data_IF_489392580806
#
_entry.id   IF_489392580806
#
_cell.length_a   1.000
_cell.length_b   1.000
_cell.length_c   1.000
_cell.angle_alpha   90.00
_cell.angle_beta   90.00
_cell.angle_gamma   90.00
#
_symmetry.space_group_name_H-M   'P 1'
#
loop_
_entity.id
_entity.type
_entity.pdbx_description
1 polymer ?
#
# COMPACT_ATOMS: atom_id res chain seq x y z
N UNK A 1 11.40 -1.61 17.99
CA UNK A 1 10.44 -1.52 17.22
C UNK A 1 9.95 -1.84 16.42
N UNK A 2 9.28 -2.85 16.13
CA UNK A 2 8.99 -3.68 14.54
C UNK A 2 8.36 -2.42 13.73
N UNK A 3 8.42 -2.62 12.37
CA UNK A 3 7.96 -1.82 11.73
C UNK A 3 7.18 -2.67 10.13
N UNK A 4 6.24 -3.28 10.27
CA UNK A 4 5.47 -3.99 9.32
C UNK A 4 5.20 -3.43 8.04
N UNK A 5 5.44 -4.14 6.65
CA UNK A 5 5.63 -3.40 5.65
C UNK A 5 4.91 -4.57 4.63
N UNK A 6 4.07 -3.46 3.31
CA UNK A 6 4.02 -4.37 2.45
C UNK A 6 5.26 -4.27 1.79
N UNK A 7 5.82 -5.80 1.14
CA UNK A 7 6.58 -5.30 0.08
C UNK A 7 6.05 -5.97 -1.09
N UNK A 8 6.31 -5.50 -2.56
CA UNK A 8 5.61 -5.95 -3.89
C UNK A 8 6.59 -6.26 -4.84
N UNK A 9 6.75 -7.25 -5.21
CA UNK A 9 7.57 -7.77 -6.58
C UNK A 9 6.63 -7.69 -7.25
N UNK A 10 6.92 -6.19 -8.20
CA UNK A 10 6.42 -5.98 -9.67
C UNK A 10 6.39 -6.70 -10.71
N UNK A 11 8.14 -7.77 -10.85
CA UNK A 11 8.10 -8.11 -11.88
C UNK A 11 7.52 -9.36 -11.69
N UNK A 12 6.64 -9.47 -10.49
CA UNK A 12 5.58 -11.00 -10.30
C UNK A 12 4.40 -10.45 -10.13
N UNK A 13 3.92 -9.34 -10.13
CA UNK A 13 2.82 -8.63 -10.52
C UNK A 13 2.04 -8.88 -11.90
N UNK A 14 1.35 -9.58 -12.39
CA UNK A 14 0.67 -10.13 -13.73
C UNK A 14 -0.61 -8.80 -13.58
N UNK A 15 -1.11 -8.23 -13.00
CA UNK A 15 -1.76 -7.20 -13.54
C UNK A 15 -3.49 -7.79 -13.40
N UNK A 16 -3.64 -8.94 -12.41
CA UNK A 16 -4.82 -9.91 -12.35
C UNK A 16 -6.16 -9.01 -11.33
N UNK A 17 -5.63 -7.69 -11.01
CA UNK A 17 -6.69 -6.72 -10.69
C UNK A 17 -7.55 -7.36 -9.62
N UNK A 18 -7.75 -8.54 -9.25
CA UNK A 18 -8.95 -9.52 -8.95
C UNK A 18 -8.23 -9.76 -7.27
N UNK A 19 -7.05 -10.87 -7.44
CA UNK A 19 -6.83 -11.62 -6.45
C UNK A 19 -6.48 -10.57 -4.92
N UNK A 20 -5.68 -9.55 -5.17
CA UNK A 20 -5.56 -8.47 -4.05
C UNK A 20 -6.63 -8.00 -3.71
N UNK A 21 -7.40 -7.30 -5.01
CA UNK A 21 -8.16 -6.45 -4.66
C UNK A 21 -9.30 -6.99 -3.77
N UNK A 22 -9.99 -7.83 -4.58
CA UNK A 22 -11.20 -8.63 -4.09
C UNK A 22 -10.78 -9.76 -2.79
N UNK A 23 -9.85 -10.52 -2.68
CA UNK A 23 -9.55 -10.93 -1.71
C UNK A 23 -9.42 -10.00 -0.17
N UNK A 24 -9.15 -8.43 -0.28
CA UNK A 24 -9.06 -7.93 0.42
C UNK A 24 -10.55 -7.70 0.81
N UNK A 25 -11.63 -7.15 -0.16
CA UNK A 25 -12.44 -6.69 -0.03
C UNK A 25 -13.61 -7.81 0.85
N UNK A 26 -13.28 -8.93 0.40
CA UNK A 26 -14.12 -10.12 0.85
C UNK A 26 -13.75 -10.44 2.54
N UNK A 27 -12.51 -10.54 2.50
CA UNK A 27 -11.81 -10.59 4.05
C UNK A 27 -12.27 -9.35 4.80
N UNK A 28 -12.38 -7.96 4.77
CA UNK A 28 -12.69 -6.70 5.37
C UNK A 28 -13.69 -6.40 4.89
N UNK A 29 -14.63 -7.15 4.97
CA UNK A 29 -16.48 -6.80 4.20
C UNK A 29 -16.03 -4.91 3.83
N UNK A 30 -15.63 -4.84 2.75
CA UNK A 30 -15.37 -3.41 1.98
C UNK A 30 -16.53 -3.40 1.54
N UNK A 31 -17.88 -2.71 1.37
CA UNK A 31 -18.41 -2.01 0.49
C UNK A 31 -18.38 -1.96 -1.08
N UNK A 32 -18.69 -1.90 -2.18
CA UNK A 32 -19.01 -1.91 -3.40
C UNK A 32 -18.16 -0.77 -3.82
N UNK A 33 -17.65 -0.42 -4.77
CA UNK A 33 -16.53 0.81 -5.16
C UNK A 33 -15.59 1.06 -4.67
N UNK A 34 -15.53 1.37 -3.41
CA UNK A 34 -14.18 1.78 -2.61
C UNK A 34 -12.78 0.61 -2.15
N UNK A 35 -11.69 0.92 -2.58
CA UNK A 35 -11.08 -0.10 -2.20
C UNK A 35 -9.79 0.44 -1.26
N UNK A 36 -9.00 -0.37 -0.58
CA UNK A 36 -8.06 -0.36 0.40
C UNK A 36 -6.86 -0.43 -0.55
N UNK A 37 -6.81 -0.78 -1.68
CA UNK A 37 -5.77 -1.04 -2.64
C UNK A 37 -6.18 -0.25 -3.65
N UNK A 38 -5.36 0.56 -4.61
CA UNK A 38 -5.58 0.95 -5.81
C UNK A 38 -4.39 0.38 -6.69
N UNK A 39 -4.75 -0.08 -7.84
CA UNK A 39 -3.75 -0.63 -8.75
C UNK A 39 -3.89 0.48 -10.47
N UNK A 40 -2.39 0.36 -10.34
CA UNK A 40 -1.80 1.23 -11.18
C UNK A 40 -1.44 0.88 -12.25
N UNK A 41 -1.71 0.95 -13.68
CA UNK A 41 -0.33 1.01 -14.66
C UNK A 41 0.09 1.71 -15.38
N UNK A 42 1.65 1.03 -14.74
CA UNK A 42 2.91 1.89 -14.95
C UNK A 42 3.36 2.08 -16.39
N UNK A 43 3.09 2.37 -17.07
CA UNK A 43 3.61 2.92 -18.82
C UNK A 43 2.63 2.92 -19.70
N UNK A 44 2.51 2.84 -21.18
CA UNK A 44 3.99 1.96 -21.54
C UNK A 44 5.07 3.31 -21.76
N UNK A 45 6.04 2.94 -21.17
CA UNK A 45 7.47 4.01 -21.90
C UNK A 45 8.49 2.93 -23.04
N UNK A 46 8.97 3.57 -23.70
CA UNK A 46 10.25 3.36 -24.19
C UNK A 46 9.51 3.40 -25.99
N UNK A 47 10.41 2.78 -26.85
CA UNK A 47 9.93 2.67 -28.11
C UNK A 47 9.71 1.38 -28.65
N UNK A 48 9.40 0.92 -29.41
CA UNK A 48 9.30 -0.42 -30.35
C UNK A 48 10.74 -0.71 -30.51
N UNK A 49 11.48 -1.99 -30.53
CA UNK A 49 10.58 -2.92 -29.79
C UNK A 49 10.59 -2.79 -28.51
N UNK A 50 11.56 -1.72 -27.94
CA UNK A 50 12.03 -2.03 -26.30
C UNK A 50 11.02 -1.33 -25.49
N UNK A 51 9.60 -1.69 -25.25
CA UNK A 51 8.45 -1.08 -24.71
C UNK A 51 8.78 -1.88 -23.67
N UNK A 52 8.41 -0.49 -22.48
CA UNK A 52 8.38 -1.75 -20.90
C UNK A 52 6.88 -0.92 -20.17
N UNK A 53 6.08 -1.61 -19.48
CA UNK A 53 5.19 -1.40 -18.58
C UNK A 53 5.24 -2.44 -17.47
N UNK A 54 5.02 -2.17 -16.62
CA UNK A 54 4.55 -3.10 -15.29
C UNK A 54 2.81 -2.59 -14.17
N UNK A 55 2.89 -3.21 -13.31
CA UNK A 55 1.48 -3.13 -12.81
C UNK A 55 1.85 -3.16 -11.33
N UNK A 56 1.29 -1.70 -10.74
CA UNK A 56 1.96 -1.87 -9.46
C UNK A 56 0.76 -1.52 -8.58
N UNK A 57 0.12 -2.43 -7.57
CA UNK A 57 -0.89 -2.21 -6.53
C UNK A 57 -0.13 -1.46 -5.49
N UNK A 58 -1.00 -0.48 -5.13
CA UNK A 58 -0.63 0.63 -3.69
C UNK A 58 -1.74 0.46 -2.77
N UNK A 59 -0.96 0.12 -1.73
CA UNK A 59 -1.99 0.03 -0.73
C UNK A 59 -1.64 1.23 0.96
N UNK A 60 -1.67 1.27 1.83
CA UNK A 60 -1.21 2.13 3.13
C UNK A 60 -0.11 2.04 3.21
N UNK A 61 1.06 3.01 2.75
CA UNK A 61 2.55 2.60 2.77
C UNK A 61 3.20 2.39 4.25
N UNK A 62 1.99 2.42 5.25
CA UNK A 62 2.48 1.96 6.77
C UNK A 62 3.80 3.13 7.22
N UNK A 63 3.60 4.67 6.65
CA UNK A 63 4.70 5.68 7.19
C UNK A 63 5.27 5.28 8.73
N UNK A 64 6.74 5.66 8.44
CA UNK A 64 7.29 5.67 10.27
C UNK A 64 6.70 7.15 10.61
N UNK A 65 6.39 8.37 9.71
CA UNK A 65 5.82 9.77 10.25
C UNK A 65 4.76 9.97 9.77
N UNK A 66 3.46 9.35 9.92
CA UNK A 66 2.33 9.09 9.48
C UNK A 66 1.36 11.23 9.31
N UNK A 67 1.31 11.30 8.39
CA UNK A 67 0.91 13.13 8.52
C UNK A 67 -0.88 12.90 8.94
N UNK A 68 -1.26 11.91 8.83
CA UNK A 68 -2.88 11.02 9.06
C UNK A 68 -2.91 10.46 10.51
N UNK A 69 -2.46 10.40 11.05
CA UNK A 69 -2.52 10.64 12.54
C UNK A 69 -2.49 11.84 13.35
N UNK A 70 -1.44 12.75 12.94
CA UNK A 70 -1.46 13.76 13.39
C UNK A 70 -2.77 15.13 13.02
N UNK A 71 -3.60 14.66 11.67
CA UNK A 71 -4.50 15.22 11.51
C UNK A 71 -5.85 15.04 12.00
N UNK A 72 -5.67 13.91 12.90
CA UNK A 72 -6.85 13.13 13.48
C UNK A 72 -7.67 13.83 14.69
N UNK A 73 -8.62 14.32 14.66
CA UNK A 73 -8.92 15.33 15.74
C UNK A 73 -9.95 14.41 16.94
N UNK A 74 -10.10 13.27 16.59
CA UNK A 74 -10.22 12.50 18.09
C UNK A 74 -9.14 11.29 18.43
N UNK A 75 -8.02 11.08 17.53
CA UNK A 75 -7.06 10.16 17.84
C UNK A 75 -7.60 9.16 17.02
N UNK A 76 -8.44 9.04 16.52
CA UNK A 76 -9.45 7.52 15.86
C UNK A 76 -7.98 6.64 15.16
N UNK A 77 -7.43 7.79 14.08
CA UNK A 77 -6.15 7.27 13.23
C UNK A 77 -5.03 7.85 14.16
N UNK A 78 -4.53 6.75 14.26
CA UNK A 78 -2.91 5.90 15.29
C UNK A 78 -2.07 5.07 14.59
N UNK A 79 -0.82 5.29 14.96
CA UNK A 79 0.07 4.44 14.83
C UNK A 79 0.57 3.62 16.21
N UNK A 80 0.70 2.35 15.75
CA UNK A 80 0.71 1.23 16.98
C UNK A 80 2.21 1.07 17.36
N UNK A 81 2.48 1.20 18.32
CA UNK A 81 4.21 1.14 18.43
C UNK A 81 4.81 0.08 18.82
N UNK A 82 3.59 -1.30 18.45
CA UNK A 82 4.31 -2.35 18.66
C UNK A 82 5.06 -2.90 17.58
N UNK A 83 3.70 -3.23 16.13
CA UNK A 83 3.88 -2.83 15.00
C UNK A 83 4.08 -2.20 14.16
N UNK A 84 4.27 -1.13 14.41
CA UNK A 84 4.30 0.19 13.38
C UNK A 84 3.37 0.32 12.53
N UNK A 85 1.73 0.05 12.70
CA UNK A 85 0.53 -0.31 11.63
C UNK A 85 -0.11 1.11 12.10
N UNK A 86 -0.43 1.52 10.92
CA UNK A 86 -1.18 2.66 11.53
C UNK A 86 -3.12 2.29 11.55
N UNK A 87 -3.71 2.32 11.96
CA UNK A 87 -4.85 1.38 12.46
C UNK A 87 -5.91 3.00 12.35
N UNK A 88 -7.39 2.24 12.38
CA UNK A 88 -8.16 3.77 12.44
C UNK A 88 -9.46 2.68 13.55
N UNK A 89 -9.44 3.43 14.46
CA UNK A 89 -10.49 3.12 15.59
C UNK A 89 -11.93 3.73 14.93
N UNK A 90 -12.81 2.55 14.98
CA UNK A 90 -14.00 3.07 14.52
C UNK A 90 -15.32 3.40 15.44
N UNK A 91 -14.98 2.97 16.56
CA UNK A 91 -16.01 3.69 17.55
C UNK A 91 -15.80 4.86 17.82
N UNK A 92 -14.44 5.76 17.82
CA UNK A 92 -13.95 7.23 17.56
C UNK A 92 -13.93 7.98 16.62
N UNK A 93 -14.09 7.12 15.72
CA UNK A 93 -13.72 7.74 14.01
C UNK A 93 -15.34 8.39 13.87
N UNK A 94 -14.96 9.77 13.75
CA UNK A 94 -16.25 11.00 13.31
C UNK A 94 -16.74 10.94 11.69
N UNK A 95 -15.70 10.50 11.04
CA UNK A 95 -15.87 10.22 9.31
C UNK A 95 -15.14 11.38 8.55
N UNK A 96 -14.38 12.44 9.61
CA UNK A 96 -14.55 13.84 9.10
C UNK A 96 -13.52 14.05 7.84
N UNK A 97 -12.93 13.16 7.16
CA UNK A 97 -11.67 12.85 6.02
C UNK A 97 -10.43 13.36 6.41
N UNK A 98 -10.35 14.11 7.18
CA UNK A 98 -8.90 14.89 7.39
C UNK A 98 -7.56 14.05 6.79
N UNK A 99 -8.05 12.63 7.42
CA UNK A 99 -6.33 11.46 6.91
C UNK A 99 -6.52 11.22 5.75
N UNK A 100 -7.62 11.16 4.88
CA UNK A 100 -7.35 10.93 3.28
C UNK A 100 -7.13 11.64 2.54
N UNK A 101 -7.10 13.29 3.22
CA UNK A 101 -7.16 14.66 2.92
C UNK A 101 -5.48 14.66 2.87
N UNK A 102 -5.16 14.10 4.23
CA UNK A 102 -3.50 14.44 4.79
C UNK A 102 -2.33 13.30 3.93
N UNK A 103 -3.53 12.50 3.13
CA UNK A 103 -2.42 10.96 2.68
C UNK A 103 -1.84 11.60 1.57
N UNK A 104 -0.44 11.59 1.19
CA UNK A 104 0.16 12.06 0.04
C UNK A 104 0.03 10.54 -1.10
N UNK A 105 -0.33 9.60 -0.66
CA UNK A 105 -0.46 8.20 -1.36
C UNK A 105 -2.01 7.64 -1.37
N UNK A 106 -2.92 8.67 -1.22
CA UNK A 106 -4.58 8.59 -1.51
C UNK A 106 -4.94 6.78 -0.83
N UNK A 107 -4.57 6.52 -0.03
CA UNK A 107 -4.36 5.14 0.69
C UNK A 107 -5.61 5.21 1.70
N UNK A 108 -6.25 5.93 1.96
CA UNK A 108 -7.52 6.23 2.87
C UNK A 108 -8.50 6.03 2.57
N UNK A 109 -9.60 5.59 2.23
CA UNK A 109 -11.18 5.28 2.10
C UNK A 109 -12.42 5.76 3.19
N UNK A 110 -13.61 5.96 2.54
CA UNK A 110 -14.48 6.88 2.89
C UNK A 110 -15.26 5.42 3.04
N UNK A 111 -15.88 5.09 4.58
CA UNK A 111 -17.05 4.01 4.10
C UNK A 111 -18.22 4.42 4.60
N UNK A 112 -18.78 4.83 3.35
CA UNK A 112 -20.06 5.56 3.65
C UNK A 112 -21.61 4.76 4.60
N UNK A 113 -21.20 3.71 4.46
CA UNK A 113 -22.29 2.76 5.25
C UNK A 113 -21.80 2.99 6.59
N UNK A 114 -20.75 3.15 7.26
CA UNK A 114 -20.28 3.01 8.57
C UNK A 114 -20.57 4.81 8.84
N UNK A 115 -20.20 5.54 7.84
CA UNK A 115 -19.57 6.74 8.09
C UNK A 115 -18.62 6.97 9.06
N UNK A 116 -17.56 6.21 8.69
CA UNK A 116 -16.33 6.11 9.21
C UNK A 116 -15.12 5.73 8.10
N UNK A 117 -13.74 6.83 8.48
CA UNK A 117 -12.44 5.97 7.49
C UNK A 117 -11.82 4.99 7.41
N UNK A 118 -11.80 4.40 6.60
CA UNK A 118 -11.11 2.96 6.28
C UNK A 118 -10.02 2.85 5.34
N UNK A 119 -8.90 2.14 6.05
CA UNK A 119 -7.67 1.63 5.53
C UNK A 119 -7.02 0.40 5.77
N UNK A 120 -5.86 0.21 4.43
CA UNK A 120 -5.48 -1.03 4.72
C UNK A 120 -4.53 -0.87 6.19
N UNK A 121 -4.94 -2.27 7.08
CA UNK A 121 -4.11 -2.57 8.44
C UNK A 121 -3.00 -3.72 8.36
N UNK A 122 -2.66 -4.13 7.34
CA UNK A 122 -1.88 -4.89 6.78
C UNK A 122 -2.87 -6.28 7.43
N UNK A 123 -4.09 -6.65 7.32
CA UNK A 123 -5.27 -7.72 7.94
C UNK A 123 -4.92 -8.07 9.37
N UNK A 124 -4.99 -7.00 10.39
CA UNK A 124 -4.72 -7.76 11.62
C UNK A 124 -5.15 -8.63 12.53
N UNK A 125 -6.47 -8.61 12.02
CA UNK A 125 -7.48 -10.04 12.08
C UNK A 125 -6.57 -11.63 11.93
N UNK A 126 -6.13 -11.56 10.93
CA UNK A 126 -5.58 -12.42 10.24
C UNK A 126 -4.41 -13.00 11.07
N UNK A 127 -3.15 -11.82 11.20
CA UNK A 127 -2.21 -11.80 11.41
C UNK A 127 -1.91 -12.50 13.23
N UNK A 128 -3.17 -11.71 13.87
CA UNK A 128 -3.32 -12.20 15.44
C UNK A 128 -3.42 -13.73 15.62
N UNK A 129 -3.84 -14.65 14.39
CA UNK A 129 -4.38 -16.00 14.15
C UNK A 129 -2.86 -16.92 13.03
N UNK A 130 -1.61 -15.87 12.87
CA UNK A 130 -0.50 -16.70 12.11
C UNK A 130 -0.77 -16.55 11.12
N UNK A 131 -1.62 -16.40 10.17
CA UNK A 131 -2.59 -16.43 9.47
C UNK A 131 -2.05 -15.17 8.17
N UNK A 132 -1.27 -15.48 7.00
CA UNK A 132 -0.99 -13.96 5.84
C UNK A 132 -1.87 -13.63 5.75
N UNK A 133 -2.11 -12.20 5.67
CA UNK A 133 -2.96 -11.23 5.04
C UNK A 133 -3.76 -11.62 3.52
N UNK A 134 -5.14 -11.40 3.43
CA UNK A 134 -5.95 -11.88 2.43
C UNK A 134 -5.26 -11.86 0.74
N UNK A 135 -4.47 -10.51 0.60
CA UNK A 135 -4.35 -9.88 -0.18
C UNK A 135 -3.04 -10.76 -0.86
N UNK A 136 -1.76 -11.05 0.12
CA UNK A 136 -1.00 -11.45 0.00
C UNK A 136 -1.74 -13.25 -0.36
N UNK A 137 -2.12 -14.06 0.22
CA UNK A 137 -2.60 -15.67 0.07
C UNK A 137 -3.26 -15.38 -1.16
N UNK A 138 -4.29 -14.50 -1.78
CA UNK A 138 -4.85 -14.33 -3.04
C UNK A 138 -4.04 -13.98 -3.90
N UNK A 139 -2.64 -13.77 -3.94
CA UNK A 139 -2.07 -12.93 -5.13
C UNK A 139 -1.31 -14.30 -5.76
N UNK A 140 -2.11 -14.25 -7.18
CA UNK A 140 -1.91 -15.41 -7.99
C UNK A 140 -0.36 -15.67 -8.45
N UNK A 141 0.18 -14.44 -8.99
CA UNK A 141 1.61 -14.34 -8.73
C UNK A 141 2.77 -14.03 -7.78
N UNK A 142 2.18 -14.54 -6.34
CA UNK A 142 3.50 -14.09 -5.62
C UNK A 142 3.72 -12.79 -5.32
N UNK A 143 3.24 -11.79 -5.67
CA UNK A 143 4.08 -11.04 -5.50
C UNK A 143 4.00 -9.43 -4.32
N UNK A 144 2.91 -10.09 -3.51
CA UNK A 144 2.89 -9.28 -2.23
C UNK A 144 3.45 -10.47 -1.28
N UNK A 145 4.36 -9.41 -0.14
CA UNK A 145 4.52 -10.24 0.56
C UNK A 145 4.62 -8.85 2.16
N UNK A 146 4.03 -9.54 3.05
CA UNK A 146 4.01 -8.82 4.67
C UNK A 146 5.07 -9.09 5.49
N UNK A 147 6.10 -8.33 6.43
CA UNK A 147 6.75 -8.59 7.35
C UNK A 147 7.62 -7.40 7.96
N UNK A 148 8.00 -7.70 8.85
CA UNK A 148 8.78 -6.71 9.60
C UNK A 148 10.09 -6.60 8.93
N UNK A 149 10.57 -5.29 8.72
CA UNK A 149 11.51 -4.61 7.61
C UNK A 149 12.57 -4.16 8.48
N UNK A 150 12.55 -4.03 10.13
CA UNK A 150 13.70 -3.90 10.97
C UNK A 150 14.22 -5.00 11.22
N UNK A 151 13.24 -6.48 11.12
CA UNK A 151 14.05 -7.42 11.48
C UNK A 151 14.70 -8.08 10.73
N UNK A 152 16.22 -8.12 10.72
CA UNK A 152 16.87 -8.77 9.45
C UNK A 152 17.06 -10.14 9.23
N UNK A 153 16.01 -11.07 10.18
CA UNK A 153 15.84 -12.42 9.99
C UNK A 153 14.40 -12.62 9.27
N UNK A 154 13.77 -11.42 9.23
CA UNK A 154 12.51 -11.87 8.22
C UNK A 154 12.52 -12.14 6.98
N UNK A 155 11.37 -12.98 6.31
CA UNK A 155 11.90 -12.97 5.28
C UNK A 155 11.55 -12.08 4.03
N UNK A 156 10.98 -10.82 4.26
CA UNK A 156 10.85 -9.78 3.40
C UNK A 156 12.49 -8.74 3.74
N UNK A 157 13.03 -8.63 4.80
CA UNK A 157 14.26 -8.00 5.12
C UNK A 157 15.67 -8.97 4.15
N UNK A 158 15.04 -10.26 4.14
CA UNK A 158 16.03 -11.08 3.24
C UNK A 158 15.36 -11.21 1.93
N UNK A 159 14.41 -11.13 1.36
CA UNK A 159 13.65 -10.61 0.20
C UNK A 159 14.27 -8.59 -0.49
N UNK A 160 14.35 -8.21 0.72
CA UNK A 160 14.58 -6.53 0.16
C UNK A 160 16.31 -6.98 0.00
N UNK A 161 17.00 -7.68 0.77
CA UNK A 161 18.92 -7.88 0.56
C UNK A 161 19.00 -8.16 -0.66
N UNK A 162 18.44 -9.20 -1.38
CA UNK A 162 18.58 -10.23 -2.14
C UNK A 162 18.58 -9.03 -3.53
N UNK A 163 17.65 -8.22 -3.29
CA UNK A 163 17.29 -7.16 -4.37
C UNK A 163 17.63 -6.37 -4.12
N UNK A 164 19.25 -5.86 -3.66
CA UNK A 164 19.64 -4.61 -3.05
C UNK A 164 20.11 -3.76 -4.78
N UNK A 165 19.78 -2.57 -4.59
CA UNK A 165 19.71 -1.89 -6.09
C UNK A 165 18.20 -1.28 -6.76
N UNK A 166 17.28 -2.70 -6.60
CA UNK A 166 16.59 -2.56 -7.31
C UNK A 166 15.22 -2.63 -6.54
N UNK A 167 14.88 -1.84 -5.12
CA UNK A 167 14.59 -1.30 -4.15
C UNK A 167 13.51 -0.44 -4.50
N UNK A 168 13.28 0.28 -4.11
CA UNK A 168 11.73 1.43 -4.83
C UNK A 168 10.93 1.80 -3.36
N UNK A 169 10.48 2.89 -3.39
CA UNK A 169 9.37 3.80 -2.18
C UNK A 169 8.87 4.75 -3.23
N UNK A 170 7.81 5.00 -3.19
CA UNK A 170 6.98 5.92 -3.39
C UNK A 170 7.77 7.34 -2.80
N UNK A 171 7.38 8.02 -3.99
CA UNK A 171 8.34 9.62 -3.89
C UNK A 171 7.18 10.13 -2.33
N UNK A 172 8.12 10.91 -1.56
CA UNK A 172 7.51 11.29 -0.42
C UNK A 172 8.02 12.79 -0.60
N UNK A 173 7.10 13.66 -0.43
CA UNK A 173 7.42 15.18 -0.26
C UNK A 173 7.15 15.81 1.08
N UNK A 174 6.85 15.15 1.97
CA UNK A 174 6.01 15.54 3.23
C UNK A 174 6.76 15.05 4.37
N UNK A 175 7.60 14.51 4.39
CA UNK A 175 8.56 13.82 5.16
C UNK A 175 7.82 12.64 5.98
N UNK A 176 6.77 11.80 5.57
CA UNK A 176 6.08 10.67 5.91
C UNK A 176 7.23 9.54 5.81
N UNK A 177 7.96 9.55 5.57
CA UNK A 177 8.59 7.79 5.09
C UNK A 177 7.97 6.68 5.26
N UNK A 178 7.62 6.69 3.81
CA UNK A 178 7.17 5.45 3.52
C UNK A 178 7.63 3.90 3.64
N UNK A 179 6.78 3.21 4.51
CA UNK A 179 7.61 1.75 4.83
C UNK A 179 7.51 0.69 3.96
N UNK A 180 6.59 0.96 2.69
CA UNK A 180 5.91 0.13 1.90
C UNK A 180 7.49 -0.08 0.87
N UNK A 181 7.65 -1.37 -0.03
CA UNK A 181 8.83 -1.07 -0.72
C UNK A 181 8.65 -2.05 -2.02
N UNK A 182 8.92 -1.26 -3.08
CA UNK A 182 8.41 -1.96 -4.25
C UNK A 182 9.93 -2.89 -5.10
N UNK A 183 9.79 -3.71 -5.56
CA UNK A 183 11.29 -4.55 -6.16
C UNK A 183 10.77 -4.14 -7.73
N UNK A 184 11.32 -4.03 -9.09
CA UNK A 184 11.30 -3.77 -10.22
C UNK A 184 12.58 -3.92 -10.52
N UNK A 185 13.23 -5.15 -11.45
CA UNK A 185 14.40 -5.46 -11.88
C UNK A 185 14.36 -5.20 -13.47
N UNK A 186 13.05 -5.52 -14.00
CA UNK A 186 13.10 -5.88 -15.48
C UNK A 186 12.92 -4.22 -16.38
N UNK A 187 12.06 -3.40 -15.10
CA UNK A 187 11.97 -2.04 -16.08
C UNK A 187 12.35 -1.16 -15.32
N UNK A 188 12.35 0.31 -16.06
CA UNK A 188 12.74 1.32 -15.26
C UNK A 188 11.28 2.07 -14.24
N UNK A 189 12.02 2.29 -12.88
CA UNK A 189 11.38 2.61 -12.04
C UNK A 189 10.75 4.24 -12.36
N UNK A 190 9.54 4.22 -12.23
CA UNK A 190 8.70 5.68 -13.16
C UNK A 190 8.61 5.90 -11.43
N UNK A 191 8.75 7.57 -11.38
CA UNK A 191 9.00 8.69 -9.86
C UNK A 191 7.99 9.12 -9.28
N UNK A 192 6.94 9.50 -10.80
CA UNK A 192 5.67 9.76 -10.28
C UNK A 192 4.95 9.13 -9.20
N UNK A 193 4.01 9.73 -8.47
CA UNK A 193 3.09 8.69 -7.98
C UNK A 193 1.96 8.44 -8.91
N UNK A 194 1.65 6.83 -8.66
CA UNK A 194 1.02 6.45 -9.69
C UNK A 194 -0.58 7.10 -9.89
N UNK A 195 -0.97 7.91 -9.52
CA UNK A 195 -2.43 8.44 -9.54
C UNK A 195 -2.21 9.78 -10.98
N UNK A 196 -0.99 10.65 -10.52
CA UNK A 196 0.02 11.40 -11.17
C UNK A 196 0.28 11.44 -12.28
N UNK A 197 0.81 10.07 -12.52
CA UNK A 197 1.99 9.36 -13.73
C UNK A 197 0.11 8.84 -14.15
N UNK A 198 -0.65 8.30 -14.08
CA UNK A 198 -2.03 8.22 -15.19
C UNK A 198 -3.24 9.44 -15.67
N UNK A 199 -2.96 10.39 -14.87
CA UNK A 199 -3.11 11.67 -14.58
C UNK A 199 -2.46 12.63 -15.81
N UNK A 200 -1.14 12.50 -16.19
CA UNK A 200 -0.23 12.89 -16.59
C UNK A 200 -0.74 12.38 -18.33
N UNK A 201 -1.06 10.73 -18.01
CA UNK A 201 -1.31 9.74 -19.25
C UNK A 201 -2.15 10.54 -20.32
N UNK A 202 -3.22 10.71 -19.22
CA UNK A 202 -4.83 11.49 -19.49
C UNK A 202 -4.74 12.96 -19.98
N UNK A 203 -3.47 13.66 -20.16
CA UNK A 203 -3.58 15.01 -20.14
C UNK A 203 -4.07 15.74 -19.40
N UNK A 204 -4.04 15.45 -18.04
CA UNK A 204 -4.86 15.90 -17.40
C UNK A 204 -4.22 17.12 -16.41
N UNK A 205 -2.97 16.91 -16.46
CA UNK A 205 -1.61 17.55 -15.73
C UNK A 205 -0.41 17.63 -16.29
#
# INVERSE_FOLDING_TARGET
MAQLAMVVDLDRCIGCRGGCQVGCKTENKIALGPSRSTFYTMGPTGHFPDIEMYFMPVMCQQCKYPTCTEVCPTGACYKDEEDGVIYIDREVCIGCQSCMRACPFECNLFNSELVVMDKCNLCVQRRDEDIEPACVRNCVGRALHVGDIEDPESEVSKLLAENEGHVYTLKDENGNEPSGRFILRKCKWIEDLPFEYERKLRGEI
#
